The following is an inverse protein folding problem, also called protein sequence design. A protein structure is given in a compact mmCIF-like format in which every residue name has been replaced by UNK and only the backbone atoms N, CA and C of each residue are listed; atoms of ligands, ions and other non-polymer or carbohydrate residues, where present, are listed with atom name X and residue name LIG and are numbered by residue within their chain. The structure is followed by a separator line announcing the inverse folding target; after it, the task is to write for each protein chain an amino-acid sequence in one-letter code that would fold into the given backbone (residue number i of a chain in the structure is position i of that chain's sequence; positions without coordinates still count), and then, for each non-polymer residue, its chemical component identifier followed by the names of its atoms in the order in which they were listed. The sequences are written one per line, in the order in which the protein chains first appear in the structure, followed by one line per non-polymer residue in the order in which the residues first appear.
data_IF_570425540167
#
_entry.id   IF_570425540167
#
_cell.length_a   1.000
_cell.length_b   1.000
_cell.length_c   1.000
_cell.angle_alpha   90.00
_cell.angle_beta   90.00
_cell.angle_gamma   90.00
#
_symmetry.space_group_name_H-M   'P 1'
#
loop_
_entity.id
_entity.type
_entity.pdbx_description
1 polymer ?
#
# COMPACT_ATOMS: atom_id res chain seq x y z
N UNK A 1 -2.11 -15.42 1.46
CA UNK A 1 -3.27 -16.57 0.89
C UNK A 1 -3.69 -15.85 0.12
N UNK A 2 -3.73 -16.45 -1.69
CA UNK A 2 -4.49 -16.37 -2.51
C UNK A 2 -6.13 -16.05 -2.42
N UNK A 3 -6.69 -14.63 -3.25
CA UNK A 3 -7.92 -14.46 -3.34
C UNK A 3 -8.43 -15.43 -3.77
N UNK A 4 -9.96 -15.58 -2.96
CA UNK A 4 -10.59 -16.47 -3.71
C UNK A 4 -11.34 -15.81 -5.31
N UNK A 5 -11.50 -16.40 -6.52
CA UNK A 5 -11.89 -16.38 -7.73
C UNK A 5 -12.92 -15.24 -7.71
N UNK A 6 -12.50 -14.79 -8.49
CA UNK A 6 -13.60 -12.89 -8.64
C UNK A 6 -14.60 -13.72 -10.25
N UNK A 7 -15.89 -13.54 -9.55
CA UNK A 7 -16.57 -13.82 -10.96
C UNK A 7 -17.93 -13.18 -10.45
N UNK A 8 -18.14 -11.89 -11.50
CA UNK A 8 -18.74 -10.86 -10.90
C UNK A 8 -20.43 -11.06 -10.82
N UNK A 9 -20.86 -10.67 -9.79
CA UNK A 9 -21.97 -10.83 -9.41
C UNK A 9 -22.11 -12.27 -8.15
N UNK A 10 -20.87 -13.00 -8.01
CA UNK A 10 -20.66 -14.06 -6.92
C UNK A 10 -19.44 -14.35 -6.42
N UNK A 11 -18.57 -13.29 -5.81
CA UNK A 11 -17.40 -12.80 -5.42
C UNK A 11 -17.79 -12.95 -3.83
N UNK A 12 -17.14 -14.37 -3.57
CA UNK A 12 -17.43 -14.37 -1.66
C UNK A 12 -16.88 -14.15 -0.90
N UNK A 13 -16.71 -12.56 -0.94
CA UNK A 13 -16.22 -11.52 0.00
C UNK A 13 -16.37 -11.96 1.26
N UNK A 14 -18.22 -12.02 1.49
CA UNK A 14 -18.59 -12.34 2.66
C UNK A 14 -18.15 -12.63 3.72
N UNK A 15 -17.98 -14.21 3.20
CA UNK A 15 -17.55 -15.25 3.95
C UNK A 15 -15.95 -15.41 4.37
N UNK A 16 -15.03 -14.77 3.63
CA UNK A 16 -13.87 -14.08 3.37
C UNK A 16 -13.43 -13.09 4.60
N UNK A 17 -14.29 -11.70 4.74
CA UNK A 17 -14.24 -10.98 5.23
C UNK A 17 -14.65 -11.36 6.96
N UNK A 18 -15.46 -12.05 7.19
CA UNK A 18 -16.55 -12.46 8.63
C UNK A 18 -15.86 -13.90 8.80
N UNK A 19 -14.73 -14.23 8.27
CA UNK A 19 -14.02 -15.46 8.92
C UNK A 19 -13.44 -15.51 9.90
N UNK A 20 -12.66 -14.59 10.27
CA UNK A 20 -12.03 -14.09 11.22
C UNK A 20 -13.28 -13.66 12.90
N UNK A 21 -14.42 -13.05 12.49
CA UNK A 21 -15.13 -12.25 13.40
C UNK A 21 -15.84 -13.84 13.96
N UNK A 22 -16.19 -14.82 12.75
CA UNK A 22 -16.84 -16.05 13.12
C UNK A 22 -15.91 -17.27 13.41
N UNK A 23 -15.04 -17.01 13.55
CA UNK A 23 -13.79 -18.07 13.94
C UNK A 23 -13.93 -17.59 15.29
N UNK A 24 -13.48 -15.87 16.03
CA UNK A 24 -13.31 -15.59 17.46
C UNK A 24 -14.34 -16.27 18.01
N UNK A 25 -15.89 -16.00 17.72
CA UNK A 25 -16.75 -16.49 18.16
C UNK A 25 -17.07 -17.69 18.67
N UNK A 26 -17.10 -18.41 17.52
CA UNK A 26 -17.12 -20.29 17.70
C UNK A 26 -15.74 -20.62 18.49
N UNK A 27 -14.74 -20.65 17.72
CA UNK A 27 -13.63 -20.71 18.98
C UNK A 27 -13.75 -20.37 20.58
N UNK A 28 -14.39 -19.07 21.15
CA UNK A 28 -14.39 -18.35 22.03
C UNK A 28 -15.45 -19.73 23.11
N UNK A 29 -16.52 -19.72 22.22
CA UNK A 29 -17.80 -20.23 23.16
C UNK A 29 -17.28 -21.82 23.18
N UNK A 30 -16.55 -22.34 22.16
CA UNK A 30 -16.09 -23.63 22.15
C UNK A 30 -14.92 -24.25 23.14
N UNK A 31 -13.61 -23.16 23.51
CA UNK A 31 -13.15 -23.33 24.87
C UNK A 31 -13.87 -23.32 25.97
N UNK A 32 -14.18 -22.27 26.14
CA UNK A 32 -15.43 -21.82 27.33
C UNK A 32 -16.25 -22.95 27.60
N UNK A 33 -16.97 -24.07 26.57
CA UNK A 33 -17.70 -24.96 27.20
C UNK A 33 -17.02 -26.40 27.56
N UNK A 34 -15.28 -26.61 26.70
CA UNK A 34 -14.90 -27.71 26.96
C UNK A 34 -14.10 -27.41 28.36
N UNK A 35 -13.51 -26.13 28.75
CA UNK A 35 -12.52 -26.07 29.58
C UNK A 35 -12.93 -24.85 30.61
N UNK A 36 -14.32 -25.06 31.40
CA UNK A 36 -14.64 -24.03 31.66
C UNK A 36 -14.38 -23.80 33.19
N UNK A 37 -13.80 -22.71 32.85
CA UNK A 37 -12.99 -21.67 34.24
C UNK A 37 -12.97 -19.99 33.98
N UNK A 38 -12.44 -19.34 35.36
CA UNK A 38 -12.20 -18.33 34.93
C UNK A 38 -11.69 -17.50 33.91
N UNK A 39 -10.79 -18.33 33.96
CA UNK A 39 -9.29 -17.92 32.79
C UNK A 39 -10.09 -18.07 31.32
N UNK A 40 -10.82 -19.45 31.15
CA UNK A 40 -11.58 -19.20 29.76
C UNK A 40 -12.79 -18.66 29.39
N UNK A 41 -13.16 -17.91 30.59
CA UNK A 41 -14.41 -17.58 30.20
C UNK A 41 -13.95 -15.58 30.08
N UNK A 42 -13.00 -15.42 30.66
CA UNK A 42 -11.93 -14.40 30.38
C UNK A 42 -11.79 -13.88 28.44
N UNK A 43 -10.77 -15.29 28.49
CA UNK A 43 -10.55 -15.46 26.80
C UNK A 43 -11.75 -15.12 26.12
N UNK A 44 -13.24 -15.94 26.68
CA UNK A 44 -14.21 -15.69 26.09
C UNK A 44 -14.59 -14.11 25.72
N UNK A 45 -14.93 -13.70 26.60
CA UNK A 45 -15.01 -12.17 26.68
C UNK A 45 -14.31 -11.81 25.62
N UNK A 46 -12.83 -11.35 25.35
CA UNK A 46 -12.00 -10.62 24.89
C UNK A 46 -12.31 -10.89 23.52
N UNK A 47 -12.69 -12.38 23.51
CA UNK A 47 -12.61 -12.68 21.39
C UNK A 47 -13.98 -12.41 21.05
N UNK A 48 -14.99 -12.20 22.30
CA UNK A 48 -16.61 -11.54 22.05
C UNK A 48 -16.47 -9.96 21.29
N UNK A 49 -15.30 -9.47 22.38
CA UNK A 49 -15.16 -7.90 22.23
C UNK A 49 -14.21 -7.67 20.93
N UNK A 50 -13.67 -8.84 20.77
CA UNK A 50 -12.51 -8.55 19.48
C UNK A 50 -13.29 -8.34 18.33
N UNK A 51 -14.36 -9.76 18.07
CA UNK A 51 -15.02 -9.72 16.79
C UNK A 51 -16.29 -8.79 17.08
N UNK A 52 -16.99 -8.18 18.13
CA UNK A 52 -17.77 -7.32 18.06
C UNK A 52 -16.92 -5.61 17.24
N UNK A 53 -16.03 -5.30 17.80
CA UNK A 53 -15.05 -4.79 17.30
C UNK A 53 -14.75 -4.65 15.80
N UNK A 54 -14.52 -5.85 15.53
CA UNK A 54 -14.57 -6.14 13.76
C UNK A 54 -15.49 -6.18 13.17
N UNK A 55 -17.02 -6.00 13.59
CA UNK A 55 -18.14 -6.03 13.10
C UNK A 55 -18.40 -4.57 12.98
N UNK A 56 -17.99 -3.70 13.93
CA UNK A 56 -18.42 -2.35 13.69
C UNK A 56 -17.81 -1.81 12.43
N UNK A 57 -18.72 -1.13 11.57
CA UNK A 57 -17.78 -0.08 10.15
C UNK A 57 -17.30 0.73 11.05
N UNK A 58 -15.64 1.06 11.42
CA UNK A 58 -14.90 2.05 12.16
C UNK A 58 -13.61 1.50 11.31
N UNK A 59 -12.96 3.00 10.87
CA UNK A 59 -11.34 3.17 10.57
C UNK A 59 -11.45 1.89 8.96
N UNK A 60 -10.30 0.84 9.01
CA UNK A 60 -10.15 -0.13 8.46
C UNK A 60 -10.27 -1.59 8.67
N UNK A 61 -11.49 -1.99 9.46
CA UNK A 61 -11.83 -2.83 9.83
C UNK A 61 -12.68 -3.60 8.93
N UNK A 62 -12.73 -5.24 9.08
CA UNK A 62 -13.32 -5.98 8.05
C UNK A 62 -15.00 -5.51 8.29
N UNK A 63 -15.71 -4.71 8.93
CA UNK A 63 -17.41 -4.27 9.13
C UNK A 63 -16.79 -3.20 7.94
N UNK A 64 -16.06 -2.45 8.19
CA UNK A 64 -16.08 -1.19 7.14
C UNK A 64 -15.96 -1.74 5.86
N UNK A 65 -14.99 -2.85 5.51
CA UNK A 65 -14.66 -3.52 4.32
C UNK A 65 -15.78 -4.00 3.75
N UNK A 66 -16.52 -4.62 4.92
CA UNK A 66 -18.01 -5.33 4.59
C UNK A 66 -19.11 -3.78 4.31
N UNK A 67 -19.25 -3.26 4.94
CA UNK A 67 -20.08 -2.10 3.92
C UNK A 67 -20.10 -1.56 3.18
N UNK A 68 -18.55 -1.18 2.49
CA UNK A 68 -18.20 -0.61 1.43
C UNK A 68 -18.39 -1.83 0.29
N UNK A 69 -18.03 -2.67 0.50
CA UNK A 69 -18.18 -3.68 -0.97
C UNK A 69 -19.94 -4.47 -0.84
N UNK A 70 -20.24 -4.04 0.26
CA UNK A 70 -22.17 -4.20 -0.24
C UNK A 70 -22.66 -3.19 -0.97
N UNK A 71 -22.15 -1.73 -1.38
CA UNK A 71 -22.69 -0.86 -1.59
C UNK A 71 -22.77 -0.84 -3.60
N UNK A 72 -21.66 -1.45 -3.66
CA UNK A 72 -21.71 -1.67 -5.53
C UNK A 72 -20.28 -2.32 -6.30
N UNK A 73 -20.94 -3.28 -7.01
CA UNK A 73 -19.76 -3.58 -7.86
C UNK A 73 -18.54 -3.58 -8.06
N UNK A 74 -18.12 -2.52 -8.22
CA UNK A 74 -16.83 -1.55 -8.61
C UNK A 74 -16.02 -1.78 -7.37
N UNK A 75 -16.75 -1.64 -6.07
CA UNK A 75 -15.87 -1.55 -4.98
C UNK A 75 -15.56 -3.16 -4.43
N UNK A 76 -17.00 -4.27 -4.86
CA UNK A 76 -16.14 -5.77 -4.64
C UNK A 76 -15.07 -6.02 -5.44
N UNK A 77 -14.76 -5.43 -6.86
CA UNK A 77 -14.14 -5.67 -7.70
C UNK A 77 -12.26 -5.22 -7.15
N UNK A 78 -13.01 -4.26 -6.89
CA UNK A 78 -11.00 -3.33 -5.95
C UNK A 78 -10.86 -4.11 -4.88
N UNK A 79 -11.70 -4.15 -3.72
CA UNK A 79 -11.62 -5.37 -2.63
C UNK A 79 -10.59 -6.54 -3.35
N UNK A 80 -11.43 -6.99 -4.24
CA UNK A 80 -10.50 -8.82 -4.93
C UNK A 80 -9.15 -8.43 -4.85
N UNK A 81 -9.31 -7.16 -6.17
CA UNK A 81 -7.74 -6.35 -6.41
C UNK A 81 -6.87 -6.38 -5.41
N UNK A 82 -7.21 -5.29 -4.92
CA UNK A 82 -6.48 -5.90 -3.20
C UNK A 82 -5.41 -6.76 -2.59
N UNK A 83 -6.56 -7.88 -2.79
CA UNK A 83 -6.53 -9.43 -2.08
C UNK A 83 -5.17 -9.87 -2.94
N UNK A 84 -5.63 -9.99 -3.98
CA UNK A 84 -4.80 -10.25 -5.62
C UNK A 84 -3.00 -9.94 -5.61
N UNK A 85 -3.09 -8.37 -5.47
CA UNK A 85 -2.03 -7.45 -5.15
C UNK A 85 -1.22 -7.46 -3.70
N UNK A 86 -1.81 -8.11 -3.00
CA UNK A 86 -1.11 -8.21 -1.62
C UNK A 86 -0.42 -9.71 -1.86
N UNK A 87 -1.27 -10.86 -2.60
CA UNK A 87 -0.77 -11.91 -2.77
C UNK A 87 0.58 -12.03 -3.91
N UNK A 88 0.63 -11.45 -4.84
CA UNK A 88 1.53 -11.31 -5.87
C UNK A 88 2.74 -10.67 -5.36
N UNK A 89 2.59 -9.69 -4.04
CA UNK A 89 3.46 -9.07 -3.95
C UNK A 89 4.56 -9.74 -2.75
N UNK A 90 3.35 -10.83 -2.05
CA UNK A 90 4.07 -11.34 -1.25
C UNK A 90 5.10 -12.62 -1.86
N UNK A 91 4.91 -12.84 -2.83
CA UNK A 91 5.36 -13.45 -3.60
C UNK A 91 6.61 -13.34 -4.59
N UNK A 92 6.80 -11.80 -4.66
CA UNK A 92 7.80 -11.23 -5.31
C UNK A 92 7.34 -10.81 -6.63
N UNK A 93 5.76 -10.85 -7.09
CA UNK A 93 5.73 -10.41 -8.38
C UNK A 93 4.78 -9.64 -8.24
N UNK A 94 4.31 -8.45 -9.78
CA UNK A 94 3.79 -7.48 -9.74
C UNK A 94 2.49 -8.21 -10.36
N UNK A 95 1.14 -7.70 -9.90
CA UNK A 95 -0.04 -8.11 -10.24
C UNK A 95 -0.14 -7.68 -11.65
N UNK A 96 0.07 -6.55 -11.98
CA UNK A 96 -0.24 -6.31 -12.81
C UNK A 96 0.56 -6.79 -14.62
N UNK A 97 1.93 -7.15 -14.51
CA UNK A 97 2.41 -8.04 -14.77
C UNK A 97 2.01 -9.24 -15.05
N UNK A 98 0.95 -9.98 -14.07
CA UNK A 98 1.04 -11.30 -14.22
C UNK A 98 -0.18 -11.94 -14.74
N UNK A 99 -1.01 -10.57 -14.40
CA UNK A 99 -2.43 -10.68 -15.39
C UNK A 99 -2.74 -9.66 -15.83
N UNK A 100 -2.53 -9.14 -17.63
CA UNK A 100 -2.52 -8.23 -17.78
C UNK A 100 -4.06 -7.73 -18.29
N UNK A 101 -4.99 -8.72 -18.52
CA UNK A 101 -6.40 -8.83 -18.29
C UNK A 101 -7.08 -7.85 -17.44
N UNK A 102 -6.37 -7.82 -15.83
CA UNK A 102 -6.85 -6.54 -14.96
C UNK A 102 -6.80 -5.40 -15.43
N UNK A 103 -5.66 -4.87 -15.98
CA UNK A 103 -4.87 -3.57 -16.70
C UNK A 103 -6.29 -3.30 -17.45
N UNK A 104 -7.03 -3.90 -18.19
CA UNK A 104 -7.60 -2.91 -19.40
C UNK A 104 -9.42 -3.38 -18.65
N UNK A 105 -9.34 -3.71 -17.04
CA UNK A 105 -10.51 -4.07 -16.13
C UNK A 105 -10.18 -2.51 -15.62
N UNK A 106 -9.06 -2.19 -15.04
CA UNK A 106 -8.94 -1.20 -14.00
C UNK A 106 -9.19 -0.19 -14.85
N UNK A 107 -8.44 0.20 -15.90
CA UNK A 107 -8.52 1.58 -16.86
C UNK A 107 -10.20 2.02 -17.34
N UNK A 108 -11.35 0.76 -17.75
CA UNK A 108 -12.68 1.02 -17.71
C UNK A 108 -13.06 1.15 -16.45
N UNK A 109 -12.50 1.13 -15.02
CA UNK A 109 -13.34 1.54 -14.10
C UNK A 109 -13.94 2.59 -14.02
N UNK A 110 -15.34 2.74 -13.91
CA UNK A 110 -16.13 4.23 -13.39
C UNK A 110 -15.88 3.86 -11.63
N UNK A 111 -15.56 4.85 -11.01
CA UNK A 111 -15.57 4.76 -9.38
C UNK A 111 -16.58 5.82 -9.06
N UNK A 112 -17.31 5.49 -8.30
CA UNK A 112 -18.71 6.21 -8.36
C UNK A 112 -18.85 6.70 -6.73
N UNK A 113 -18.03 5.74 -6.12
CA UNK A 113 -17.71 6.06 -4.76
C UNK A 113 -16.17 6.27 -4.09
N UNK A 114 -15.82 7.48 -3.71
CA UNK A 114 -14.35 7.27 -2.93
C UNK A 114 -14.35 6.54 -1.44
N UNK A 115 -13.34 5.57 -1.21
CA UNK A 115 -13.22 5.17 0.33
C UNK A 115 -11.73 4.70 -0.22
N UNK A 116 -11.64 4.00 1.39
CA UNK A 116 -10.31 3.70 1.45
C UNK A 116 -9.67 2.62 0.60
N UNK A 117 -10.46 1.47 -0.19
CA UNK A 117 -10.88 0.69 -1.28
C UNK A 117 -10.12 1.31 -2.63
N UNK A 118 -11.08 2.33 -2.63
CA UNK A 118 -10.68 3.12 -3.98
C UNK A 118 -9.50 3.80 -4.36
N UNK A 119 -9.27 4.59 -2.91
CA UNK A 119 -7.62 4.86 -2.90
C UNK A 119 -6.77 4.18 -3.20
N UNK A 120 -6.63 2.65 -2.20
CA UNK A 120 -5.82 1.91 -3.09
C UNK A 120 -5.73 1.44 -4.32
N UNK A 121 -6.59 1.94 -5.13
CA UNK A 121 -6.36 1.35 -6.33
C UNK A 121 -5.92 2.23 -7.47
N UNK A 122 -5.36 3.58 -7.28
CA UNK A 122 -4.70 4.46 -7.39
C UNK A 122 -3.09 4.57 -7.59
N UNK A 123 -2.89 3.88 -6.07
CA UNK A 123 -1.63 3.65 -5.65
C UNK A 123 -1.35 2.21 -6.26
N UNK A 124 -2.26 1.24 -7.04
CA UNK A 124 -1.71 0.04 -7.48
C UNK A 124 -1.70 0.60 -9.34
N UNK A 125 -2.31 1.31 -9.77
CA UNK A 125 -1.84 1.91 -11.07
C UNK A 125 -0.84 2.94 -10.94
N UNK A 126 -0.12 3.33 -10.08
CA UNK A 126 0.83 4.54 -9.73
C UNK A 126 2.28 3.58 -9.96
N UNK A 127 2.11 1.69 -9.09
CA UNK A 127 2.91 0.98 -8.76
C UNK A 127 3.61 0.73 -10.35
N UNK A 128 2.47 0.34 -11.30
CA UNK A 128 2.78 0.04 -12.74
C UNK A 128 3.69 0.69 -13.37
N UNK A 129 3.29 2.33 -13.20
CA UNK A 129 4.44 3.03 -13.66
C UNK A 129 6.40 2.64 -13.23
N UNK A 130 5.87 2.70 -11.79
CA UNK A 130 7.07 2.53 -11.13
C UNK A 130 7.80 1.60 -11.53
N UNK A 131 7.09 0.09 -11.51
CA UNK A 131 7.83 -0.88 -12.09
C UNK A 131 8.66 -0.63 -13.40
N UNK A 132 8.30 -0.32 -14.18
CA UNK A 132 8.95 0.20 -15.80
C UNK A 132 9.64 1.41 -15.64
N UNK A 133 9.99 2.07 -14.49
CA UNK A 133 10.70 3.34 -14.33
C UNK A 133 9.67 3.96 -15.39
N UNK A 134 9.18 4.48 -15.37
CA UNK A 134 8.30 5.59 -16.61
C UNK A 134 8.47 6.99 -15.30
N UNK A 135 9.30 7.37 -15.37
CA UNK A 135 8.92 8.46 -14.05
C UNK A 135 8.44 9.42 -14.28
N UNK A 136 8.65 9.92 -15.58
CA UNK A 136 8.08 11.46 -16.13
C UNK A 136 5.82 11.12 -16.16
N UNK A 137 5.58 9.49 -16.65
CA UNK A 137 4.63 9.65 -16.25
C UNK A 137 4.07 9.30 -14.79
N UNK A 138 4.56 8.64 -14.42
CA UNK A 138 4.13 8.72 -12.86
C UNK A 138 4.69 10.05 -11.93
N UNK A 139 5.26 11.16 -12.02
CA UNK A 139 5.59 12.33 -11.65
C UNK A 139 3.82 12.62 -11.88
N UNK A 140 3.74 13.17 -13.02
CA UNK A 140 2.64 13.78 -13.54
C UNK A 140 1.21 13.09 -12.97
N UNK A 141 1.09 11.61 -13.11
CA UNK A 141 -0.14 10.72 -12.55
C UNK A 141 -0.07 11.20 -11.07
N UNK A 142 1.19 11.42 -10.28
CA UNK A 142 1.12 11.05 -8.72
C UNK A 142 0.88 13.03 -8.35
N UNK A 143 1.58 13.89 -9.24
CA UNK A 143 1.61 15.48 -9.00
C UNK A 143 -0.55 15.67 -9.04
N UNK A 144 -0.71 15.21 -10.22
CA UNK A 144 -2.30 15.16 -10.48
C UNK A 144 -3.33 14.22 -9.20
N UNK A 145 -2.99 13.52 -8.68
CA UNK A 145 -3.60 12.45 -7.63
C UNK A 145 -3.63 13.32 -6.56
N UNK A 146 -2.59 14.27 -5.77
CA UNK A 146 -1.88 14.83 -4.87
C UNK A 146 -2.89 16.11 -4.68
N UNK A 147 -3.31 16.57 -5.96
CA UNK A 147 -3.16 17.90 -6.14
C UNK A 147 -5.16 18.14 -6.46
N UNK A 148 -5.36 16.39 -7.10
CA UNK A 148 -7.30 16.68 -7.35
C UNK A 148 -7.28 15.84 -6.35
N UNK A 149 -6.96 15.25 -5.13
CA UNK A 149 -7.56 14.56 -4.53
C UNK A 149 -7.33 14.51 -2.52
N UNK A 150 -7.74 15.96 -2.10
CA UNK A 150 -7.61 15.91 -0.87
C UNK A 150 -8.27 15.47 0.35
N UNK A 151 -9.21 14.30 0.06
CA UNK A 151 -9.62 13.90 0.91
C UNK A 151 -8.69 12.28 0.80
N UNK A 152 -8.15 11.80 0.32
CA UNK A 152 -7.15 10.72 0.50
C UNK A 152 -6.79 10.72 2.21
N UNK A 153 -7.17 9.04 2.31
CA UNK A 153 -6.33 8.70 3.68
C UNK A 153 -5.09 9.27 4.21
N UNK A 154 -5.50 9.65 5.14
CA UNK A 154 -4.05 10.04 5.80
C UNK A 154 -2.44 9.23 5.40
N UNK A 155 -2.88 8.44 5.56
CA UNK A 155 -2.01 6.85 5.16
C UNK A 155 -1.09 6.92 4.06
N UNK A 156 -2.22 7.30 2.69
CA UNK A 156 -1.42 7.03 1.64
C UNK A 156 -1.31 8.86 0.86
N UNK A 157 -2.11 9.71 1.45
CA UNK A 157 -1.42 10.79 1.42
C UNK A 157 0.40 11.28 2.04
N UNK A 158 0.38 10.64 3.16
CA UNK A 158 2.05 10.53 3.37
C UNK A 158 3.40 9.70 2.26
N UNK A 159 2.42 8.43 1.84
CA UNK A 159 2.99 7.80 0.44
C UNK A 159 2.91 8.19 -0.42
N UNK A 160 2.03 9.06 -1.06
CA UNK A 160 2.24 9.91 -1.89
C UNK A 160 3.05 11.30 -2.12
N UNK A 161 2.85 11.54 -1.00
CA UNK A 161 3.85 12.79 -0.51
C UNK A 161 5.34 12.14 -0.75
N UNK A 162 5.99 11.11 0.00
CA UNK A 162 7.33 10.59 -0.23
C UNK A 162 7.32 10.20 -1.46
N UNK A 163 6.57 9.40 -2.46
CA UNK A 163 7.10 8.98 -3.58
C UNK A 163 7.04 10.44 -4.21
N UNK A 164 6.30 11.63 -4.36
CA UNK A 164 6.46 12.94 -5.33
C UNK A 164 7.94 13.72 -4.58
N UNK A 165 8.28 13.38 -3.21
CA UNK A 165 9.50 14.08 -3.32
C UNK A 165 10.78 13.29 -4.10
N UNK A 166 10.49 11.64 -4.13
CA UNK A 166 11.09 11.32 -4.64
C UNK A 166 11.41 11.68 -6.74
N UNK A 167 10.53 11.41 -6.91
CA UNK A 167 9.62 12.01 -8.62
C UNK A 167 10.46 13.24 -8.74
N UNK A 168 10.08 14.27 -7.62
CA UNK A 168 10.40 15.68 -8.25
C UNK A 168 12.05 15.97 -8.66
N UNK A 169 12.52 15.35 -7.41
CA UNK A 169 14.10 15.21 -6.95
C UNK A 169 14.94 14.71 -8.53
N UNK A 170 13.75 13.86 -9.22
CA UNK A 170 14.29 12.76 -10.09
C UNK A 170 14.04 13.86 -11.75
N UNK A 171 13.15 13.89 -11.51
CA UNK A 171 12.69 14.54 -12.99
C UNK A 171 12.30 15.90 -13.39
N UNK A 172 12.01 16.75 -12.14
CA UNK A 172 11.92 17.96 -11.91
C UNK A 172 12.17 19.06 -10.47
N UNK A 173 13.55 19.26 -10.36
CA UNK A 173 14.11 19.73 -8.90
C UNK A 173 13.45 21.08 -8.70
N UNK A 174 13.29 21.85 -10.02
CA UNK A 174 12.64 23.14 -9.65
C UNK A 174 11.25 23.13 -9.19
N UNK A 175 10.24 22.18 -9.13
CA UNK A 175 8.97 22.50 -8.37
C UNK A 175 8.85 22.91 -7.27
N UNK A 176 7.90 23.52 -7.09
CA UNK A 176 7.85 24.46 -6.17
C UNK A 176 7.31 23.85 -4.86
N UNK A 177 6.67 22.58 -5.07
CA UNK A 177 5.61 21.28 -4.41
C UNK A 177 6.60 20.81 -3.29
N UNK A 178 8.17 20.56 -4.31
CA UNK A 178 9.42 20.09 -3.14
C UNK A 178 9.64 20.54 -2.00
N UNK A 179 9.18 22.22 -1.75
CA UNK A 179 9.40 23.06 -0.69
C UNK A 179 8.48 22.92 0.44
N UNK A 180 7.35 22.66 0.05
CA UNK A 180 5.64 22.14 0.95
C UNK A 180 6.24 20.78 1.43
N UNK A 181 6.73 20.31 0.34
CA UNK A 181 6.56 18.58 1.09
C UNK A 181 7.89 18.26 2.12
N UNK A 182 9.13 19.44 1.65
CA UNK A 182 10.03 18.69 2.77
C UNK A 182 10.15 19.91 3.91
N UNK A 183 8.79 20.98 4.23
CA UNK A 183 8.40 21.33 5.22
C UNK A 183 7.26 20.82 6.09
N UNK A 184 6.56 19.45 5.46
CA UNK A 184 5.44 18.92 6.29
C UNK A 184 5.99 17.91 7.51
N UNK A 185 5.75 17.95 8.75
CA UNK A 185 6.03 17.40 9.68
C UNK A 185 6.24 15.72 9.71
N UNK A 186 4.79 15.32 9.04
CA UNK A 186 4.01 14.11 8.97
C UNK A 186 5.17 13.25 7.99
N UNK A 187 5.38 14.11 6.59
CA UNK A 187 6.63 13.48 5.88
C UNK A 187 7.87 13.63 6.21
N UNK A 188 8.35 14.39 7.07
CA UNK A 188 9.64 14.38 7.41
C UNK A 188 9.35 13.31 8.84
N UNK A 189 8.43 12.66 9.49
CA UNK A 189 8.23 11.49 10.38
C UNK A 189 8.40 10.51 9.68
N UNK A 190 8.20 10.14 8.35
CA UNK A 190 8.20 9.03 7.41
C UNK A 190 9.54 9.08 6.79
N UNK A 191 10.35 10.10 6.62
CA UNK A 191 11.56 10.03 6.00
C UNK A 191 12.47 9.64 7.31
N UNK A 192 12.16 9.70 8.47
CA UNK A 192 13.16 8.94 9.26
C UNK A 192 12.84 7.06 9.51
N UNK A 193 12.89 6.76 8.58
CA UNK A 193 12.12 5.38 9.29
C UNK A 193 13.09 4.63 8.22
N UNK A 194 14.00 3.73 9.17
CA UNK A 194 15.23 3.04 8.67
C UNK A 194 14.30 1.11 7.81
N UNK A 195 14.48 1.85 6.52
CA UNK A 195 14.19 0.85 5.46
C UNK A 195 14.35 1.22 4.04
N UNK A 196 14.56 0.58 3.03
CA UNK A 196 14.97 0.89 1.64
C UNK A 196 14.40 1.86 0.73
N UNK A 197 13.25 1.85 1.03
CA UNK A 197 12.51 3.09 0.45
C UNK A 197 12.81 4.40 0.70
N UNK A 198 12.72 4.46 2.03
CA UNK A 198 13.00 6.15 2.67
C UNK A 198 14.93 6.10 1.98
N UNK A 199 15.70 5.23 2.33
CA UNK A 199 16.82 5.24 1.94
C UNK A 199 16.55 5.99 0.47
N UNK A 200 16.03 5.45 -0.53
CA UNK A 200 16.18 5.13 -1.87
C UNK A 200 15.98 7.20 -2.09
N UNK A 201 14.65 6.91 -1.27
CA UNK A 201 14.17 8.25 -1.76
C UNK A 201 15.16 9.78 -1.24
N UNK A 202 15.41 10.05 -0.08
CA UNK A 202 16.72 10.53 0.46
C UNK A 202 17.98 10.46 -0.93
N UNK A 203 18.59 8.99 -1.00
CA UNK A 203 19.53 9.25 -2.37
C UNK A 203 19.01 9.98 -3.40
N UNK A 204 18.04 9.74 -3.95
CA UNK A 204 17.25 10.77 -4.91
C UNK A 204 17.60 12.33 -4.50
N UNK A 205 17.00 12.59 -3.72
CA UNK A 205 17.32 14.20 -3.41
C UNK A 205 18.55 14.51 -3.08
N UNK A 206 19.63 13.88 -2.60
CA UNK A 206 20.52 14.48 -2.26
C UNK A 206 21.39 14.52 -3.45
N UNK A 207 21.37 12.89 -4.59
CA UNK A 207 21.33 13.49 -6.14
C UNK A 207 21.20 14.54 -6.79
N UNK A 208 19.88 14.37 -6.84
CA UNK A 208 18.45 15.74 -8.01
C UNK A 208 18.61 17.06 -7.24
N UNK A 209 18.42 17.56 -6.28
CA UNK A 209 17.92 18.37 -5.35
C UNK A 209 19.98 18.87 -5.07
N UNK A 210 20.29 18.01 -3.92
CA UNK A 210 21.54 18.66 -3.33
C UNK A 210 22.55 18.81 -3.92
N UNK A 211 22.72 17.95 -5.19
CA UNK A 211 23.86 17.85 -6.13
C UNK A 211 24.99 17.14 -5.64
N UNK A 212 24.93 16.28 -4.50
CA UNK A 212 25.56 15.59 -3.51
C UNK A 212 25.77 13.98 -4.24
N UNK A 213 26.49 13.61 -4.79
CA UNK A 213 26.55 12.33 -5.37
C UNK A 213 27.75 11.44 -4.52
N UNK A 214 28.16 12.06 -3.62
CA UNK A 214 28.93 10.96 -2.48
C UNK A 214 28.19 10.54 -1.62
N UNK A 215 27.13 11.34 -0.65
CA UNK A 215 26.08 11.36 -0.41
C UNK A 215 25.16 9.86 -0.62
N UNK A 216 24.52 10.25 -2.23
CA UNK A 216 23.49 9.47 -2.36
C UNK A 216 24.18 7.97 -2.68
N UNK A 217 25.34 7.95 -2.96
CA UNK A 217 25.68 6.75 -2.80
C UNK A 217 26.17 5.88 -1.93
N UNK A 218 26.53 6.79 -0.41
CA UNK A 218 26.20 5.80 0.59
C UNK A 218 24.80 5.59 1.11
N UNK A 219 23.87 6.44 0.57
CA UNK A 219 22.47 6.09 0.60
C UNK A 219 21.66 4.74 0.05
N UNK A 220 22.06 5.07 -1.11
CA UNK A 220 22.17 3.84 -1.92
C UNK A 220 22.74 2.13 -1.12
N UNK A 221 23.99 2.60 -0.70
CA UNK A 221 24.76 1.52 0.23
C UNK A 221 23.92 1.13 1.22
N UNK A 222 23.30 1.97 2.21
CA UNK A 222 22.11 1.54 3.21
C UNK A 222 21.17 1.32 3.11
N UNK A 223 20.35 1.78 1.83
CA UNK A 223 19.36 0.90 1.22
C UNK A 223 19.48 -0.67 1.28
N UNK A 224 20.71 -0.60 0.50
CA UNK A 224 21.01 -2.38 -0.01
C UNK A 224 21.03 -3.02 1.41
N UNK A 225 22.26 -2.60 2.49
CA UNK A 225 21.96 -3.28 3.92
C UNK A 225 20.77 -3.50 4.57
N UNK A 226 19.41 -2.52 4.19
CA UNK A 226 18.38 -2.59 4.85
C UNK A 226 17.35 -3.75 4.21
N UNK A 227 17.61 -4.16 2.41
CA UNK A 227 16.47 -5.05 1.77
C UNK A 227 15.52 -5.49 2.79
N UNK A 228 16.36 -6.63 3.63
CA UNK A 228 15.14 -7.53 4.76
C UNK A 228 14.07 -6.69 5.33
N UNK A 229 14.28 -5.54 5.15
CA UNK A 229 13.44 -4.46 5.88
C UNK A 229 12.42 -3.80 5.43
N UNK A 230 12.02 -4.22 3.79
CA UNK A 230 11.12 -4.12 3.01
C UNK A 230 9.62 -4.73 3.31
N UNK A 231 8.13 -4.00 3.26
CA UNK A 231 7.53 -4.82 3.53
C UNK A 231 7.41 -6.25 3.13
N UNK A 232 8.09 -6.33 2.21
CA UNK A 232 7.43 -7.82 0.67
C UNK A 232 9.06 -8.23 0.28
N UNK A 233 8.75 -9.26 -0.51
CA UNK A 233 9.71 -9.31 -1.40
C UNK A 233 9.28 -8.95 -2.79
N UNK A 234 8.46 -8.29 -3.20
CA UNK A 234 7.97 -7.42 -4.21
C UNK A 234 8.67 -6.14 -4.30
N UNK A 235 8.24 -5.51 -3.19
CA UNK A 235 9.35 -4.04 -2.87
C UNK A 235 10.53 -4.08 -2.65
N UNK A 236 10.72 -5.24 -2.01
CA UNK A 236 12.66 -5.80 -2.01
C UNK A 236 13.23 -5.57 -2.96
N UNK A 237 12.77 -6.17 -3.75
CA UNK A 237 13.02 -6.62 -5.76
C UNK A 237 12.98 -5.12 -6.03
N UNK A 238 11.86 -4.58 -6.33
CA UNK A 238 11.82 -3.00 -6.90
C UNK A 238 12.83 -2.13 -6.11
N UNK A 239 12.89 -1.89 -4.86
CA UNK A 239 14.15 -1.32 -4.34
C UNK A 239 15.37 -1.34 -4.55
N UNK A 240 16.14 -2.58 -4.61
CA UNK A 240 16.85 -3.22 -5.19
C UNK A 240 17.02 -2.51 -6.74
N UNK A 241 16.44 -2.65 -7.49
CA UNK A 241 16.54 -2.31 -9.17
C UNK A 241 16.34 -0.62 -8.62
N UNK A 242 16.23 -0.12 -8.26
CA UNK A 242 16.19 1.42 -8.29
C UNK A 242 17.49 1.75 -7.76
N UNK A 243 17.90 1.09 -6.89
CA UNK A 243 19.60 1.11 -6.22
C UNK A 243 20.36 1.01 -7.83
N UNK A 244 20.28 0.05 -8.08
CA UNK A 244 21.25 -0.43 -9.61
C UNK A 244 20.76 1.08 -10.62
N UNK A 245 19.53 1.19 -10.76
CA UNK A 245 19.09 2.69 -11.68
C UNK A 245 20.21 3.75 -11.01
N UNK A 246 20.01 4.47 -10.37
CA UNK A 246 20.26 5.31 -9.71
C UNK A 246 21.76 5.34 -9.54
N UNK A 247 22.24 4.62 -9.03
CA UNK A 247 23.85 4.48 -8.90
C UNK A 247 24.38 4.31 -10.24
N UNK A 248 23.94 3.91 -11.48
CA UNK A 248 24.46 4.04 -12.63
C UNK A 248 24.08 5.48 -13.41
N UNK A 249 23.01 6.12 -13.28
CA UNK A 249 22.74 7.26 -13.12
C UNK A 249 23.86 8.05 -12.60
N UNK A 250 24.40 8.38 -11.44
CA UNK A 250 25.53 8.93 -10.53
C UNK A 250 26.30 8.86 -11.52
N UNK A 251 27.00 7.46 -11.71
CA UNK A 251 28.56 7.34 -11.97
C UNK A 251 28.84 7.28 -13.35
N UNK A 252 27.70 8.04 -14.60
CA UNK A 252 27.70 8.60 -15.72
C UNK A 252 28.19 9.53 -15.99
#
# INVERSE_FOLDING_TARGET
MKAPEYVEGKFKYKLYLLGGVIFNIVFSIVFWLILPSYYTLLFALIGFALAFLNLIPMGFNDGMTFYHANKDETTRFVLYLQLEYVYYQSIGKNLLIEKPEIVEKINSLEIINTNYLTDALEFIKLEGLEYFFEFDALYNEARKLYIERDDLLPVYKIELMALLVKLISLVNPEDELLEELMNDKTLLARLKQKNPQTKNILATYEYGVKLNDEKALDLIADARKLKNKAPNLYVQSLEMKYCDYLENKILK
#
